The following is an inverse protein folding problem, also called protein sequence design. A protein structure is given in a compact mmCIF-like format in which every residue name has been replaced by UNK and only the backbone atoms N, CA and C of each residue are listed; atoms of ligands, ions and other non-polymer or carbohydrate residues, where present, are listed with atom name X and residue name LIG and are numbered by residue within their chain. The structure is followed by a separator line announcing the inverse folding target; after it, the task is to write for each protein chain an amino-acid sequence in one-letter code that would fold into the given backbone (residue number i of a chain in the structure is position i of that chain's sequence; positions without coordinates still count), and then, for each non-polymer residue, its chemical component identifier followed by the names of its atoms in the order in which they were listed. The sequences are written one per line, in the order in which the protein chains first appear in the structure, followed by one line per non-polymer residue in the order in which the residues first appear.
data_IF_057138260883
#
_entry.id   IF_057138260883
#
_cell.length_a   1.000
_cell.length_b   1.000
_cell.length_c   1.000
_cell.angle_alpha   90.00
_cell.angle_beta   90.00
_cell.angle_gamma   90.00
#
_symmetry.space_group_name_H-M   'P 1'
#
loop_
_entity.id
_entity.type
_entity.pdbx_description
1 polymer ?
#
# COMPACT_ATOMS: atom_id res chain seq x y z
N UNK A 1 -13.78 -2.11 30.49
CA UNK A 1 -13.40 -1.75 29.37
C UNK A 1 -12.59 -2.89 28.83
N UNK A 2 -12.87 -3.32 27.12
CA UNK A 2 -12.34 -4.89 26.61
C UNK A 2 -10.93 -3.94 25.53
N UNK A 3 -9.53 -4.01 25.92
CA UNK A 3 -8.84 -4.28 25.71
C UNK A 3 -8.41 -5.20 24.19
N UNK A 4 -7.76 -4.42 23.34
CA UNK A 4 -6.90 -5.48 22.21
C UNK A 4 -5.63 -5.74 22.69
N UNK A 5 -5.36 -6.94 22.49
CA UNK A 5 -3.67 -7.30 23.42
C UNK A 5 -3.64 -7.27 24.60
N UNK A 6 -2.47 -6.91 24.85
CA UNK A 6 -2.02 -6.63 26.35
C UNK A 6 -3.05 -5.34 27.09
N UNK A 7 -3.06 -5.79 28.08
CA UNK A 7 -3.52 -4.67 29.21
C UNK A 7 -2.98 -3.37 29.16
N UNK A 8 -3.17 -2.36 28.56
CA UNK A 8 -2.25 -0.71 28.65
C UNK A 8 -1.89 -0.30 29.97
N UNK A 9 -0.15 0.15 29.99
CA UNK A 9 -0.37 0.82 31.40
C UNK A 9 -1.16 2.37 31.59
N UNK A 10 -0.92 2.67 32.47
CA UNK A 10 -1.47 3.84 33.01
C UNK A 10 -1.72 4.75 32.20
N UNK A 11 -0.63 5.76 31.43
CA UNK A 11 -0.86 6.47 30.91
C UNK A 11 -1.73 6.27 29.52
N UNK A 12 -1.81 5.12 28.96
CA UNK A 12 -2.83 4.60 28.15
C UNK A 12 -3.85 4.69 27.99
N UNK A 13 -4.51 3.92 29.05
CA UNK A 13 -5.43 4.09 29.80
C UNK A 13 -5.95 5.37 29.52
N UNK A 14 -5.37 6.31 30.47
CA UNK A 14 -6.09 8.03 30.60
C UNK A 14 -6.59 8.57 29.11
N UNK A 15 -5.50 8.21 28.30
CA UNK A 15 -5.59 8.77 26.91
C UNK A 15 -6.58 7.92 25.70
N UNK A 16 -6.74 6.51 25.78
CA UNK A 16 -7.67 5.56 24.91
C UNK A 16 -9.14 5.99 25.62
N UNK A 17 -9.10 6.44 27.29
CA UNK A 17 -10.25 7.01 27.66
C UNK A 17 -11.05 8.34 27.08
N UNK A 18 -10.11 9.03 26.65
CA UNK A 18 -10.32 10.49 26.24
C UNK A 18 -10.66 10.62 24.73
N UNK A 19 -9.32 9.50 24.01
CA UNK A 19 -9.58 9.23 22.49
C UNK A 19 -11.03 8.89 22.28
N UNK A 20 -12.11 7.93 23.18
CA UNK A 20 -12.92 7.80 22.95
C UNK A 20 -13.87 8.69 23.18
N UNK A 21 -13.65 9.60 23.99
CA UNK A 21 -14.88 10.49 23.76
C UNK A 21 -15.28 11.70 22.84
N UNK A 22 -13.97 11.60 21.81
CA UNK A 22 -13.59 12.58 20.86
C UNK A 22 -13.63 12.40 19.58
N UNK A 23 -12.89 11.09 19.50
CA UNK A 23 -12.60 10.64 18.00
C UNK A 23 -13.74 9.83 17.94
N UNK A 24 -13.78 9.70 16.41
CA UNK A 24 -14.89 9.01 15.81
C UNK A 24 -14.63 7.47 15.92
N UNK A 25 -15.71 6.72 16.04
CA UNK A 25 -15.19 5.22 16.04
C UNK A 25 -15.07 4.64 15.02
N UNK A 26 -15.07 5.38 13.78
CA UNK A 26 -15.18 4.33 12.26
C UNK A 26 -13.44 3.96 12.43
N UNK A 27 -12.87 4.73 13.30
CA UNK A 27 -11.18 4.14 13.32
C UNK A 27 -10.79 2.41 13.85
N UNK A 28 -10.37 2.12 13.10
CA UNK A 28 -9.78 0.51 13.62
C UNK A 28 -8.57 0.81 14.60
N UNK A 29 -8.93 0.04 16.08
CA UNK A 29 -7.60 -0.13 17.07
C UNK A 29 -7.04 -1.19 16.93
N UNK A 30 -6.04 -1.91 16.48
CA UNK A 30 -5.82 -3.03 16.47
C UNK A 30 -5.06 -3.44 17.20
N UNK A 31 -4.73 -2.20 18.29
CA UNK A 31 -4.15 -2.46 19.72
C UNK A 31 -4.32 -1.44 20.70
N UNK A 32 -4.14 -1.96 21.91
CA UNK A 32 -4.34 -1.38 23.14
C UNK A 32 -2.78 -0.15 23.05
N UNK A 33 -2.02 0.21 22.03
CA UNK A 33 -0.81 0.99 22.39
C UNK A 33 -1.33 2.51 21.76
N UNK A 34 -0.55 3.13 22.97
CA UNK A 34 -0.50 4.60 22.77
C UNK A 34 1.19 5.31 22.31
N UNK A 35 1.01 5.47 20.92
CA UNK A 35 2.37 6.27 20.40
C UNK A 35 3.20 7.20 21.37
N UNK A 36 4.09 7.43 21.51
CA UNK A 36 4.37 8.32 21.96
C UNK A 36 5.77 9.03 20.91
N UNK A 37 6.84 8.29 20.93
CA UNK A 37 7.96 8.54 20.07
C UNK A 37 8.40 7.58 19.16
N UNK A 38 9.12 7.76 18.04
CA UNK A 38 9.63 6.34 16.95
C UNK A 38 11.17 7.26 16.94
N UNK A 39 11.74 6.54 16.48
CA UNK A 39 13.15 6.40 15.40
C UNK A 39 13.64 4.95 14.86
N UNK A 40 14.07 5.50 13.31
CA UNK A 40 14.79 4.34 12.58
C UNK A 40 13.53 3.35 12.84
N UNK A 41 13.78 1.88 12.37
CA UNK A 41 13.22 0.52 13.15
C UNK A 41 12.15 0.66 14.26
N UNK A 42 11.99 1.58 15.25
CA UNK A 42 11.19 1.65 16.63
C UNK A 42 10.67 2.35 16.62
N UNK A 43 9.33 2.21 17.72
CA UNK A 43 8.78 2.82 18.25
C UNK A 43 8.44 2.57 19.71
N UNK A 44 8.04 4.10 20.46
CA UNK A 44 7.69 3.93 21.81
C UNK A 44 6.01 3.76 22.44
N UNK A 45 5.82 4.08 23.04
CA UNK A 45 4.60 4.07 23.97
C UNK A 45 4.56 5.23 24.81
N UNK A 46 3.27 5.57 25.27
CA UNK A 46 3.99 6.72 26.71
C UNK A 46 3.94 5.67 27.97
N UNK A 47 4.22 4.48 28.06
CA UNK A 47 4.16 3.62 28.99
C UNK A 47 6.08 3.56 29.14
N UNK A 48 6.67 3.90 27.96
CA UNK A 48 7.99 3.57 27.89
C UNK A 48 8.46 2.40 27.49
N UNK A 49 7.37 1.38 26.65
CA UNK A 49 7.83 0.22 26.10
C UNK A 49 8.10 0.80 24.97
N UNK A 50 9.13 -0.20 24.22
CA UNK A 50 9.86 -0.11 23.31
C UNK A 50 9.37 -1.33 22.20
N UNK A 51 8.82 -0.44 20.45
CA UNK A 51 8.61 -2.12 19.99
C UNK A 51 9.56 -1.94 18.41
N UNK A 52 9.77 -2.98 17.84
CA UNK A 52 10.37 -3.30 16.51
C UNK A 52 8.87 -3.18 15.83
N UNK A 53 9.33 -1.82 14.48
CA UNK A 53 8.00 -1.39 14.18
C UNK A 53 8.15 -2.58 12.75
N UNK A 54 7.24 -3.19 12.60
CA UNK A 54 7.53 -3.65 11.29
C UNK A 54 5.85 -3.66 10.45
N UNK A 55 5.31 -2.53 10.76
CA UNK A 55 4.13 -1.77 10.13
C UNK A 55 4.62 -0.72 8.86
N UNK A 56 5.50 -0.03 9.49
CA UNK A 56 6.22 1.40 9.19
C UNK A 56 4.78 2.63 8.73
N UNK A 57 4.10 2.20 9.62
CA UNK A 57 2.62 3.02 9.37
C UNK A 57 1.78 3.08 8.22
N UNK A 58 2.00 1.42 8.12
CA UNK A 58 1.07 0.86 6.44
C UNK A 58 2.05 1.56 5.51
N UNK A 59 3.36 0.89 5.22
CA UNK A 59 3.80 1.37 4.88
C UNK A 59 4.17 2.90 3.99
N UNK A 60 4.51 3.60 4.85
CA UNK A 60 4.61 5.11 5.02
C UNK A 60 5.71 5.65 5.29
N UNK A 61 7.10 5.08 6.44
CA UNK A 61 7.83 5.58 6.99
C UNK A 61 9.02 4.24 6.23
N UNK A 62 8.93 4.58 4.91
CA UNK A 62 9.87 3.56 4.38
C UNK A 62 11.42 3.38 4.77
N UNK A 63 11.88 5.37 4.63
CA UNK A 63 12.98 5.55 5.33
C UNK A 63 13.41 5.88 6.69
N UNK A 64 12.47 4.71 7.44
CA UNK A 64 12.36 4.89 9.19
C UNK A 64 11.84 6.30 9.28
N UNK A 65 11.12 6.30 11.18
CA UNK A 65 11.13 7.38 11.51
C UNK A 65 11.69 8.01 11.54
N UNK A 66 11.57 9.36 12.46
CA UNK A 66 11.97 10.75 12.59
C UNK A 66 13.51 10.56 11.85
N UNK A 67 13.42 11.08 10.80
CA UNK A 67 14.62 10.30 9.37
C UNK A 67 15.13 12.05 9.81
N UNK A 68 16.77 12.40 9.98
CA UNK A 68 17.01 13.71 10.27
C UNK A 68 17.20 14.13 8.67
N UNK A 69 17.32 13.76 7.63
CA UNK A 69 16.52 14.59 6.20
C UNK A 69 15.56 15.00 6.07
N UNK A 70 14.38 14.34 6.50
CA UNK A 70 13.20 14.93 6.45
C UNK A 70 13.37 16.32 7.61
N UNK A 71 13.68 16.27 8.91
CA UNK A 71 13.53 17.13 9.81
C UNK A 71 14.71 18.37 9.57
N UNK A 72 15.41 17.95 8.73
CA UNK A 72 16.27 19.05 8.62
C UNK A 72 15.49 19.68 6.80
N UNK A 73 15.01 19.15 6.53
CA UNK A 73 14.16 19.92 4.82
C UNK A 73 12.78 20.67 5.40
N UNK A 74 12.11 20.11 6.11
CA UNK A 74 11.28 20.72 7.07
C UNK A 74 11.68 22.14 7.56
N UNK A 75 12.59 21.83 8.22
CA UNK A 75 13.06 23.03 9.03
C UNK A 75 13.27 24.36 8.29
N UNK A 76 14.36 23.95 6.95
CA UNK A 76 14.56 24.92 6.19
C UNK A 76 13.21 25.61 5.54
N UNK A 77 12.40 24.34 5.47
CA UNK A 77 11.13 25.37 5.02
C UNK A 77 10.38 26.04 4.96
N UNK A 78 10.06 25.62 6.46
CA UNK A 78 9.21 26.51 7.28
C UNK A 78 9.47 27.15 7.42
N UNK A 79 10.75 27.75 7.31
CA UNK A 79 11.22 29.58 7.87
C UNK A 79 10.76 30.40 6.53
N UNK A 80 10.95 30.00 5.44
CA UNK A 80 10.25 30.27 4.24
C UNK A 80 8.69 30.59 4.12
N UNK A 81 8.11 29.85 3.69
CA UNK A 81 6.86 29.46 3.80
C UNK A 81 6.28 28.15 4.01
N UNK A 82 5.07 27.99 4.72
CA UNK A 82 4.57 26.27 4.87
C UNK A 82 3.39 26.43 3.45
N UNK A 83 2.93 27.31 3.32
CA UNK A 83 2.09 26.82 1.87
C UNK A 83 1.78 27.95 1.10
N UNK A 84 1.80 27.79 -0.30
CA UNK A 84 1.07 28.58 -1.25
C UNK A 84 -0.17 27.89 -2.08
N UNK A 85 -0.99 28.26 -2.77
CA UNK A 85 -2.15 28.36 -3.51
C UNK A 85 -1.30 27.50 -4.71
N UNK A 86 -0.96 26.29 -4.90
CA UNK A 86 -0.14 26.05 -6.25
C UNK A 86 -0.66 25.87 -7.79
N UNK A 87 -2.07 25.45 -6.97
CA UNK A 87 -3.19 25.82 -8.42
C UNK A 87 -3.52 27.16 -9.03
N UNK A 88 -3.00 28.15 -8.02
CA UNK A 88 -3.45 29.83 -8.73
C UNK A 88 -2.03 30.66 -8.78
N UNK A 89 -0.99 30.14 -8.41
CA UNK A 89 0.66 30.99 -8.38
C UNK A 89 1.58 29.54 -8.54
N UNK A 90 2.47 29.78 -9.36
CA UNK A 90 3.82 29.10 -9.92
C UNK A 90 4.65 29.08 -8.55
N UNK A 91 5.30 28.10 -7.93
CA UNK A 91 6.28 27.79 -7.43
C UNK A 91 7.55 26.80 -7.47
N UNK A 92 8.45 27.05 -7.55
CA UNK A 92 9.74 25.84 -7.68
C UNK A 92 10.18 24.91 -6.93
N UNK A 93 9.19 24.92 -5.48
CA UNK A 93 9.55 23.94 -4.94
C UNK A 93 8.70 22.15 -5.83
N UNK A 94 7.67 22.84 -5.64
CA UNK A 94 6.66 21.68 -6.14
C UNK A 94 7.26 21.11 -7.74
N UNK A 95 8.03 22.22 -8.81
CA UNK A 95 8.27 21.99 -9.72
C UNK A 95 9.48 21.12 -9.63
N UNK A 96 10.27 21.71 -8.80
CA UNK A 96 12.12 21.01 -8.56
C UNK A 96 11.17 18.92 -7.98
N UNK A 97 10.30 18.83 -7.08
CA UNK A 97 9.80 17.76 -6.79
C UNK A 97 9.85 16.92 -7.97
N UNK A 98 8.46 17.08 -8.53
CA UNK A 98 7.75 16.68 -9.86
C UNK A 98 9.08 15.92 -10.45
N UNK A 99 10.05 17.09 -11.33
CA UNK A 99 11.10 16.77 -12.15
C UNK A 99 11.72 15.58 -11.62
N UNK A 100 12.39 15.79 -9.80
CA UNK A 100 13.01 14.90 -9.45
C UNK A 100 12.25 13.74 -9.30
N UNK A 101 11.24 13.69 -9.29
CA UNK A 101 10.85 12.22 -8.69
C UNK A 101 10.13 11.71 -10.41
N UNK A 102 10.24 12.09 -11.70
CA UNK A 102 10.23 11.66 -12.67
C UNK A 102 11.39 10.98 -13.27
N UNK A 103 12.80 11.30 -12.78
CA UNK A 103 13.63 10.76 -12.69
C UNK A 103 13.93 9.16 -11.93
N UNK A 104 12.78 8.76 -11.39
CA UNK A 104 12.48 7.15 -11.02
C UNK A 104 11.64 6.83 -12.01
N UNK A 105 11.20 7.56 -13.19
CA UNK A 105 10.02 7.00 -13.20
C UNK A 105 10.29 6.47 -14.59
N UNK A 106 9.78 5.43 -15.75
CA UNK A 106 10.05 5.86 -17.67
C UNK A 106 9.40 6.46 -18.17
N UNK A 107 10.40 7.03 -19.16
CA UNK A 107 10.48 7.93 -19.59
C UNK A 107 9.19 8.36 -20.49
N UNK A 108 7.94 7.95 -20.75
CA UNK A 108 6.67 7.71 -21.18
C UNK A 108 5.72 8.91 -19.99
N UNK A 109 6.22 8.24 -18.59
CA UNK A 109 5.44 9.10 -17.85
C UNK A 109 5.85 10.84 -17.53
N UNK A 110 5.83 10.97 -18.07
CA UNK A 110 6.43 12.85 -18.25
C UNK A 110 5.57 13.83 -17.33
N UNK A 111 4.45 13.81 -17.26
CA UNK A 111 3.43 14.80 -16.23
C UNK A 111 2.82 14.38 -15.08
N UNK A 112 2.74 15.43 -14.13
CA UNK A 112 2.57 14.95 -12.73
C UNK A 112 1.56 15.83 -12.41
N UNK A 113 0.60 15.14 -11.84
CA UNK A 113 -0.21 15.86 -10.51
C UNK A 113 -0.16 16.14 -9.40
N UNK A 114 0.01 17.04 -8.34
CA UNK A 114 0.20 17.04 -7.01
C UNK A 114 -1.19 17.03 -6.37
N UNK A 115 -1.28 15.87 -5.21
CA UNK A 115 -2.27 15.97 -4.28
C UNK A 115 -1.79 15.45 -3.14
N UNK A 116 -2.62 14.91 -1.71
CA UNK A 116 -2.32 15.09 -0.38
C UNK A 116 -2.30 13.41 0.31
N UNK A 117 -2.76 12.76 -0.62
CA UNK A 117 -3.15 11.06 -0.48
C UNK A 117 -3.55 10.09 -1.52
N UNK A 118 -3.09 9.16 -1.17
CA UNK A 118 -3.76 8.52 -2.45
C UNK A 118 -4.39 7.90 -2.71
N UNK A 119 -6.14 8.56 -1.93
CA UNK A 119 -7.15 8.40 -2.59
C UNK A 119 -7.71 9.33 -3.61
N UNK A 120 -7.13 10.75 -3.10
CA UNK A 120 -6.62 11.65 -3.65
C UNK A 120 -6.28 11.64 -5.25
N UNK A 121 -4.99 11.01 -5.04
CA UNK A 121 -3.79 10.40 -6.62
C UNK A 121 -4.78 9.39 -7.13
N UNK A 122 -5.74 8.52 -6.58
CA UNK A 122 -6.44 7.70 -7.37
C UNK A 122 -7.90 8.32 -7.87
N UNK A 123 -8.41 9.23 -7.28
CA UNK A 123 -9.62 10.18 -7.82
C UNK A 123 -8.93 10.84 -8.82
N UNK A 124 -7.76 11.11 -9.21
CA UNK A 124 -7.40 12.18 -10.29
C UNK A 124 -7.40 11.24 -11.03
N UNK A 125 -6.58 9.85 -10.97
CA UNK A 125 -6.18 8.76 -12.12
C UNK A 125 -7.89 8.40 -12.69
N UNK A 126 -8.94 8.42 -12.46
CA UNK A 126 -10.11 7.87 -12.62
C UNK A 126 -10.68 9.02 -12.94
N UNK A 127 -10.77 10.39 -12.85
CA UNK A 127 -11.61 11.43 -13.08
C UNK A 127 -10.17 11.90 -14.64
N UNK A 128 -8.93 11.36 -14.75
CA UNK A 128 -8.44 11.67 -15.73
C UNK A 128 -8.56 10.58 -16.89
N UNK A 129 -8.27 9.08 -16.56
CA UNK A 129 -9.11 8.62 -17.72
C UNK A 129 -10.19 8.57 -18.05
N UNK A 130 -11.49 8.86 -17.19
CA UNK A 130 -12.83 9.19 -18.29
C UNK A 130 -12.56 10.69 -18.83
N UNK A 131 -11.78 11.67 -18.75
CA UNK A 131 -11.84 12.94 -19.15
C UNK A 131 -10.94 12.56 -20.25
N UNK A 132 -9.92 11.83 -20.57
CA UNK A 132 -9.26 11.51 -21.71
C UNK A 132 -9.75 10.80 -22.64
N UNK A 133 -10.29 9.40 -22.31
CA UNK A 133 -11.05 8.66 -23.12
C UNK A 133 -12.24 9.13 -23.48
N UNK A 134 -12.91 9.85 -23.17
CA UNK A 134 -14.42 10.51 -22.77
C UNK A 134 -15.56 9.27 -22.66
N UNK A 135 -14.77 8.05 -21.62
CA UNK A 135 -15.53 6.89 -21.36
C UNK A 135 -15.95 6.82 -19.91
N UNK A 136 -16.95 6.12 -19.63
CA UNK A 136 -17.46 5.84 -18.01
C UNK A 136 -17.36 4.84 -17.35
N UNK A 137 -17.45 3.95 -17.83
CA UNK A 137 -16.65 2.63 -16.96
C UNK A 137 -15.36 2.72 -16.60
N UNK A 138 -14.82 2.20 -15.01
CA UNK A 138 -13.59 1.44 -15.06
C UNK A 138 -13.93 -0.11 -14.40
N UNK A 139 -13.35 -0.92 -14.48
CA UNK A 139 -12.87 -2.02 -14.06
C UNK A 139 -11.56 -2.04 -12.40
N UNK A 140 -12.19 -2.70 -11.66
CA UNK A 140 -11.17 -3.03 -10.39
C UNK A 140 -11.40 -4.12 -10.29
N UNK A 141 -10.36 -4.85 -9.44
CA UNK A 141 -10.43 -6.05 -8.84
C UNK A 141 -10.42 -6.41 -7.36
N UNK A 142 -11.50 -7.85 -7.32
CA UNK A 142 -11.78 -7.80 -6.24
C UNK A 142 -10.66 -9.36 -5.41
N UNK A 143 -10.41 -9.16 -4.61
CA UNK A 143 -10.12 -8.35 -3.39
C UNK A 143 -9.02 -7.13 -3.66
N UNK A 144 -9.32 -5.94 -3.47
CA UNK A 144 -8.86 -4.97 -3.94
C UNK A 144 -9.17 -3.14 -2.97
N UNK A 145 -7.99 -2.68 -2.85
CA UNK A 145 -8.14 -0.96 -1.99
C UNK A 145 -7.74 0.21 -2.76
N UNK A 146 -8.04 0.88 -2.87
CA UNK A 146 -8.05 2.06 -3.85
C UNK A 146 -8.20 3.22 -3.33
N UNK A 147 -8.87 3.34 -1.59
CA UNK A 147 -9.31 4.31 -0.87
C UNK A 147 -10.25 4.59 -0.22
N UNK A 148 -10.90 5.42 0.06
CA UNK A 148 -12.26 5.72 0.63
C UNK A 148 -13.14 6.84 0.47
N UNK A 149 -12.56 7.49 -0.09
CA UNK A 149 -13.00 8.93 -1.02
C UNK A 149 -14.36 8.43 -1.86
N UNK A 150 -15.45 8.73 -2.22
CA UNK A 150 -16.69 8.20 -2.87
C UNK A 150 -15.81 7.30 -4.41
N UNK A 151 -15.06 7.98 -4.97
CA UNK A 151 -14.59 7.87 -6.38
C UNK A 151 -13.56 6.70 -6.40
N UNK A 152 -13.01 6.51 -5.01
CA UNK A 152 -11.96 5.74 -4.60
C UNK A 152 -12.16 4.15 -4.02
N UNK A 153 -13.55 5.06 -3.30
CA UNK A 153 -14.44 3.95 -2.44
C UNK A 153 -15.25 2.88 -3.54
N UNK A 154 -15.37 3.58 -4.42
CA UNK A 154 -16.45 3.00 -5.95
C UNK A 154 -15.34 1.65 -6.45
N UNK A 155 -13.93 1.66 -6.62
CA UNK A 155 -12.71 0.73 -6.63
C UNK A 155 -12.71 -0.22 -5.78
N UNK A 156 -12.68 0.47 -4.96
CA UNK A 156 -12.10 -0.65 -3.15
C UNK A 156 -13.21 -1.58 -3.17
N UNK A 157 -12.85 -3.04 -2.78
CA UNK A 157 -13.51 -3.68 -2.65
C UNK A 157 -12.88 -5.09 -1.17
N UNK A 158 -11.90 -4.86 -0.84
CA UNK A 158 -11.23 -5.73 0.22
C UNK A 158 -12.08 -5.85 1.57
N UNK A 159 -12.84 -5.49 1.70
CA UNK A 159 -13.19 -5.70 3.31
C UNK A 159 -15.27 -4.93 2.75
N UNK A 160 -16.18 -5.74 3.27
CA UNK A 160 -17.47 -4.94 3.23
C UNK A 160 -18.18 -3.83 4.16
N UNK A 161 -17.65 -3.86 4.97
CA UNK A 161 -17.54 -2.97 5.73
C UNK A 161 -17.11 -1.52 6.06
N UNK A 162 -15.83 -1.60 4.52
CA UNK A 162 -16.05 -0.38 3.55
C UNK A 162 -16.64 0.25 2.93
N UNK A 163 -17.34 -0.58 2.57
CA UNK A 163 -18.68 0.11 1.07
C UNK A 163 -20.06 0.35 2.07
N UNK A 164 -20.33 -0.89 2.69
CA UNK A 164 -21.60 -0.74 3.31
C UNK A 164 -22.01 0.31 3.53
N UNK A 165 -23.33 1.04 3.32
CA UNK A 165 -24.74 1.59 3.05
C UNK A 165 -23.91 2.95 2.99
N UNK A 166 -22.94 2.87 1.82
CA UNK A 166 -22.29 4.02 1.51
C UNK A 166 -23.12 4.34 -0.01
N UNK A 167 -22.99 3.39 -0.50
CA UNK A 167 -23.72 3.74 -2.48
C UNK A 167 -24.68 5.25 -2.62
N UNK A 168 -24.87 5.53 -3.28
CA UNK A 168 -24.69 4.69 -4.89
C UNK A 168 -22.94 5.14 -5.20
N UNK A 169 -22.59 4.07 -5.99
CA UNK A 169 -21.23 4.18 -6.33
C UNK A 169 -21.13 4.64 -7.99
N UNK A 170 -19.92 5.04 -8.27
CA UNK A 170 -19.90 5.35 -9.61
C UNK A 170 -19.31 3.95 -10.63
N UNK A 171 -19.24 4.12 -11.41
CA UNK A 171 -19.77 3.10 -12.87
C UNK A 171 -18.61 2.21 -12.71
N UNK A 172 -18.68 0.78 -11.41
CA UNK A 172 -16.75 0.04 -11.70
C UNK A 172 -17.76 -0.98 -11.77
N UNK A 173 -16.93 -1.87 -12.03
CA UNK A 173 -17.32 -3.19 -12.54
C UNK A 173 -15.76 -3.89 -11.72
N UNK A 174 -16.07 -5.28 -11.40
CA UNK A 174 -14.79 -5.50 -10.67
C UNK A 174 -14.09 -6.86 -11.35
N UNK A 175 -13.51 -7.51 -11.67
CA UNK A 175 -12.88 -8.67 -12.32
C UNK A 175 -12.07 -9.34 -10.98
N UNK A 176 -11.80 -11.18 -10.76
CA UNK A 176 -11.09 -11.08 -10.01
C UNK A 176 -9.95 -11.29 -9.77
N UNK A 177 -9.55 -10.69 -8.82
CA UNK A 177 -7.83 -10.76 -8.52
C UNK A 177 -7.06 -12.31 -8.19
N UNK A 178 -6.19 -12.31 -8.88
CA UNK A 178 -5.26 -14.16 -9.01
C UNK A 178 -4.80 -14.06 -7.21
N UNK A 179 -5.68 -14.79 -6.83
CA UNK A 179 -4.40 -15.57 -5.37
C UNK A 179 -4.62 -17.05 -5.26
N UNK A 180 -3.65 -17.62 -5.90
CA UNK A 180 -3.30 -18.91 -5.74
C UNK A 180 -3.31 -19.38 -4.79
N UNK A 181 -2.85 -19.17 -3.99
CA UNK A 181 -3.09 -20.37 -2.95
C UNK A 181 -4.68 -20.69 -2.26
N UNK A 182 -5.95 -19.72 -2.68
CA UNK A 182 -7.16 -19.36 -2.42
C UNK A 182 -7.48 -19.66 -3.82
N UNK A 183 -7.40 -20.35 -5.00
CA UNK A 183 -7.82 -20.05 -6.42
C UNK A 183 -9.66 -20.74 -6.33
N UNK A 184 -10.08 -19.69 -6.93
CA UNK A 184 -11.65 -20.38 -7.29
C UNK A 184 -11.80 -21.24 -8.14
N UNK A 185 -11.36 -21.36 -8.94
CA UNK A 185 -11.37 -22.16 -9.84
C UNK A 185 -11.31 -23.66 -10.37
N UNK A 186 -10.20 -23.92 -8.50
CA UNK A 186 -10.23 -25.37 -8.49
C UNK A 186 -9.09 -26.18 -9.32
N UNK A 187 -8.29 -25.43 -9.97
CA UNK A 187 -7.17 -25.55 -11.05
C UNK A 187 -5.62 -25.97 -10.93
N UNK A 188 -5.45 -26.77 -10.69
CA UNK A 188 -3.76 -27.47 -10.33
C UNK A 188 -2.73 -26.94 -11.51
N UNK A 189 -3.11 -26.65 -12.60
CA UNK A 189 -2.18 -25.93 -13.34
C UNK A 189 -2.00 -23.97 -13.61
N UNK A 190 -0.95 -23.52 -13.13
CA UNK A 190 -0.69 -22.69 -13.47
C UNK A 190 -1.67 -21.80 -14.57
N UNK A 191 -0.38 -22.09 -15.24
CA UNK A 191 -1.12 -21.41 -16.88
C UNK A 191 -2.15 -21.46 -17.20
N UNK A 192 -2.96 -22.63 -16.76
CA UNK A 192 -4.50 -22.34 -17.08
C UNK A 192 -5.45 -21.49 -16.09
N UNK A 193 -4.55 -21.55 -15.07
CA UNK A 193 -5.34 -20.76 -13.91
C UNK A 193 -5.69 -19.52 -14.27
N UNK A 194 -3.92 -19.06 -15.06
CA UNK A 194 -4.25 -17.82 -15.69
C UNK A 194 -5.17 -16.97 -16.37
N UNK A 195 -5.40 -17.86 -17.36
CA UNK A 195 -6.34 -17.58 -18.43
C UNK A 195 -7.49 -17.39 -17.89
N UNK A 196 -7.97 -18.48 -16.83
CA UNK A 196 -9.52 -18.22 -16.52
C UNK A 196 -9.43 -16.69 -15.73
N UNK A 197 -8.41 -16.33 -15.11
CA UNK A 197 -8.66 -15.00 -14.73
C UNK A 197 -8.88 -13.92 -15.79
N UNK A 198 -8.13 -13.71 -16.86
CA UNK A 198 -7.96 -12.86 -17.91
C UNK A 198 -9.45 -13.18 -18.48
N UNK A 199 -9.74 -14.17 -19.03
CA UNK A 199 -11.14 -14.82 -19.65
C UNK A 199 -12.21 -13.88 -18.39
N UNK A 200 -12.25 -14.44 -17.38
CA UNK A 200 -13.43 -12.96 -16.75
C UNK A 200 -13.08 -11.87 -16.78
N UNK A 201 -11.76 -11.49 -16.93
CA UNK A 201 -11.46 -10.00 -16.97
C UNK A 201 -12.29 -9.65 -18.50
N UNK A 202 -11.82 -9.97 -19.38
CA UNK A 202 -12.27 -10.09 -20.92
C UNK A 202 -13.74 -10.06 -21.02
N UNK A 203 -14.48 -10.71 -20.02
CA UNK A 203 -15.51 -10.85 -20.24
C UNK A 203 -16.24 -9.44 -19.45
N UNK A 204 -16.04 -9.18 -18.45
CA UNK A 204 -16.28 -7.62 -17.98
C UNK A 204 -15.66 -6.36 -18.55
N UNK A 205 -14.39 -6.57 -19.74
CA UNK A 205 -14.30 -5.53 -20.30
C UNK A 205 -15.05 -5.66 -21.88
N UNK A 206 -16.38 -6.90 -22.28
CA UNK A 206 -16.78 -6.87 -23.51
C UNK A 206 -18.09 -6.32 -22.41
N UNK A 207 -18.70 -6.38 -21.17
CA UNK A 207 -20.15 -5.87 -20.66
C UNK A 207 -19.82 -4.36 -21.07
N UNK A 208 -18.65 -3.83 -21.09
CA UNK A 208 -18.99 -2.09 -21.29
C UNK A 208 -19.11 -2.01 -22.21
N UNK A 209 -19.51 -2.48 -23.24
CA UNK A 209 -19.90 -2.07 -24.87
C UNK A 209 -18.72 -1.03 -25.42
N UNK A 210 -17.75 -1.27 -25.16
CA UNK A 210 -16.72 -0.11 -25.53
C UNK A 210 -16.63 1.37 -24.76
N UNK A 211 -17.25 1.42 -24.01
CA UNK A 211 -17.18 2.74 -22.63
C UNK A 211 -16.35 2.25 -21.68
N UNK A 212 -15.32 1.76 -21.91
CA UNK A 212 -14.26 1.11 -20.43
C UNK A 212 -13.17 2.02 -20.70
N UNK A 213 -12.91 3.16 -19.86
CA UNK A 213 -12.12 4.06 -19.98
C UNK A 213 -10.48 3.31 -19.66
N UNK A 214 -10.49 2.79 -18.19
CA UNK A 214 -9.81 2.20 -17.31
C UNK A 214 -10.17 1.18 -16.62
N UNK A 215 -8.66 0.02 -16.36
CA UNK A 215 -8.34 -0.93 -15.44
C UNK A 215 -7.21 -0.27 -14.39
N UNK A 216 -8.04 0.01 -12.95
CA UNK A 216 -7.15 -0.13 -11.70
C UNK A 216 -6.52 -1.74 -11.07
N UNK A 217 -5.51 -1.62 -11.14
CA UNK A 217 -4.91 -2.60 -10.33
C UNK A 217 -3.81 -2.18 -9.60
N UNK A 218 -3.45 -2.85 -8.34
CA UNK A 218 -2.17 -2.99 -7.30
C UNK A 218 -1.72 -4.03 -8.12
N UNK A 219 -0.35 -3.75 -8.39
CA UNK A 219 0.58 -4.69 -8.55
C UNK A 219 0.91 -6.06 -7.97
N UNK A 220 1.21 -5.46 -6.37
CA UNK A 220 0.82 -6.49 -5.17
C UNK A 220 -0.59 -6.09 -4.56
N UNK A 221 -1.58 -6.26 -4.28
CA UNK A 221 -2.95 -6.51 -3.69
C UNK A 221 -2.39 -6.36 -1.77
N UNK A 222 -2.74 -4.92 -1.57
CA UNK A 222 -2.16 -4.87 -0.40
C UNK A 222 -3.19 -4.70 0.88
N UNK A 223 -4.22 -4.18 1.21
CA UNK A 223 -5.14 -4.47 2.25
C UNK A 223 -5.70 -6.00 2.07
N UNK A 224 -5.73 -6.48 0.77
CA UNK A 224 -6.31 -8.16 0.96
C UNK A 224 -5.60 -9.49 1.55
N UNK A 225 -4.50 -8.92 1.67
CA UNK A 225 -3.16 -9.86 2.47
C UNK A 225 -1.59 -9.91 1.92
N UNK A 226 -1.57 -8.76 0.92
CA UNK A 226 -0.04 -8.95 0.42
C UNK A 226 0.00 -10.00 -0.93
N UNK A 227 -1.18 -10.08 -1.79
CA UNK A 227 -1.19 -11.14 -2.97
C UNK A 227 -0.67 -10.62 -3.37
N UNK A 228 0.16 -11.46 -4.16
CA UNK A 228 1.74 -11.63 -5.65
C UNK A 228 0.53 -11.95 -6.45
N UNK A 229 -0.14 -11.69 -7.56
CA UNK A 229 -0.29 -12.44 -8.70
C UNK A 229 0.77 -12.55 -9.70
N UNK A 230 0.33 -14.21 -10.36
CA UNK A 230 1.46 -14.36 -11.37
C UNK A 230 1.67 -13.27 -12.37
N UNK A 231 2.97 -13.70 -13.08
CA UNK A 231 3.69 -12.10 -13.89
C UNK A 231 2.63 -12.22 -15.22
N UNK A 232 2.27 -13.67 -15.76
CA UNK A 232 1.80 -13.26 -16.96
C UNK A 232 0.69 -13.00 -17.30
N UNK A 233 -0.20 -13.41 -15.64
CA UNK A 233 -1.31 -12.21 -15.43
C UNK A 233 -1.31 -10.90 -15.67
N UNK A 234 -0.36 -9.83 -14.90
CA UNK A 234 -0.31 -8.68 -15.18
C UNK A 234 0.49 -8.41 -16.64
N UNK A 235 1.17 -9.35 -17.11
CA UNK A 235 1.02 -9.14 -18.41
C UNK A 235 0.05 -9.23 -19.66
N UNK A 236 -0.86 -10.21 -19.12
CA UNK A 236 -1.99 -9.86 -19.95
C UNK A 236 -3.09 -9.28 -19.78
N UNK A 237 -2.85 -8.63 -18.58
CA UNK A 237 -4.00 -7.64 -17.95
C UNK A 237 -3.50 -6.03 -19.01
N UNK A 238 -2.39 -6.04 -19.41
CA UNK A 238 -1.60 -5.18 -20.46
C UNK A 238 -1.73 -5.30 -21.96
N UNK A 239 -2.13 -6.38 -21.85
CA UNK A 239 -2.55 -6.96 -23.58
C UNK A 239 -4.19 -6.96 -23.47
N UNK A 240 -4.54 -7.06 -22.98
CA UNK A 240 -5.67 -6.36 -23.15
C UNK A 240 -6.49 -5.24 -22.68
N UNK A 241 -5.50 -4.39 -22.26
CA UNK A 241 -6.00 -2.91 -22.62
C UNK A 241 -5.58 -2.76 -23.39
N UNK A 242 -4.46 -2.66 -24.30
CA UNK A 242 -4.16 -2.65 -25.29
C UNK A 242 -4.74 -2.78 -26.86
N UNK A 243 -5.74 -4.21 -26.63
CA UNK A 243 -6.47 -5.08 -27.58
C UNK A 243 -8.18 -4.02 -27.10
N UNK A 244 -8.20 -3.87 -26.21
CA UNK A 244 -9.34 -2.96 -26.04
C UNK A 244 -9.67 -0.83 -25.90
N UNK A 245 -8.32 -0.87 -26.33
CA UNK A 245 -7.99 0.77 -25.93
C UNK A 245 -8.63 1.36 -24.55
N UNK A 246 -8.32 0.55 -23.47
CA UNK A 246 -8.12 0.62 -22.33
C UNK A 246 -7.02 1.32 -21.20
N UNK A 247 -6.93 2.37 -20.73
CA UNK A 247 -5.91 2.71 -19.82
C UNK A 247 -6.14 1.78 -18.96
N UNK A 248 -4.40 1.59 -18.44
CA UNK A 248 -3.74 0.78 -17.42
C UNK A 248 -3.43 1.58 -16.61
N UNK A 249 -4.26 1.98 -15.16
CA UNK A 249 -3.96 2.47 -13.63
C UNK A 249 -3.50 1.77 -12.87
N UNK A 250 -2.12 2.37 -12.82
CA UNK A 250 -1.20 1.30 -11.96
C UNK A 250 -1.59 1.86 -10.45
N UNK A 251 -2.05 1.08 -9.10
CA UNK A 251 -1.50 1.46 -8.03
C UNK A 251 -0.56 1.36 -6.85
N UNK A 252 0.37 2.42 -7.48
CA UNK A 252 1.46 2.21 -6.57
C UNK A 252 1.68 2.54 -5.18
N UNK A 253 0.66 3.01 -4.87
CA UNK A 253 0.21 3.69 -3.29
C UNK A 253 0.90 2.75 -2.34
N UNK A 254 0.76 2.11 -2.46
CA UNK A 254 1.44 1.20 -0.90
C UNK A 254 3.03 -0.11 -1.54
N UNK A 255 2.66 -0.43 -2.81
CA UNK A 255 3.62 -1.12 -3.18
C UNK A 255 4.91 -0.78 -4.02
N UNK A 256 4.83 0.77 -3.96
CA UNK A 256 5.93 1.87 -4.78
C UNK A 256 6.66 1.96 -3.73
N UNK A 257 7.91 3.41 -4.34
CA UNK A 257 8.85 3.51 -3.88
C UNK A 257 10.13 2.67 -2.80
N UNK A 258 10.12 1.48 -3.90
CA UNK A 258 11.02 0.47 -3.42
C UNK A 258 10.82 -0.60 -2.59
N UNK A 259 9.10 -0.56 -2.21
CA UNK A 259 8.50 -1.33 -1.37
C UNK A 259 8.94 -3.11 -1.51
N UNK A 260 8.86 -3.10 -3.14
CA UNK A 260 9.41 -4.23 -3.52
C UNK A 260 10.60 -5.05 -4.05
N UNK A 261 11.47 -3.89 -4.04
CA UNK A 261 12.58 -3.87 -4.46
C UNK A 261 13.19 -2.72 -5.86
N UNK A 262 12.41 -2.82 -6.61
CA UNK A 262 12.02 -1.83 -7.57
C UNK A 262 11.27 -0.58 -7.05
N UNK A 263 11.28 0.78 -8.04
CA UNK A 263 10.69 1.80 -7.24
C UNK A 263 9.50 2.07 -7.82
N UNK A 264 8.81 1.56 -8.97
CA UNK A 264 7.41 0.42 -9.02
C UNK A 264 7.34 -0.55 -9.02
N UNK A 265 6.47 -1.32 -8.35
CA UNK A 265 6.26 -2.76 -8.29
C UNK A 265 5.88 -3.06 -8.94
N UNK A 266 5.39 -2.52 -10.40
CA UNK A 266 4.87 -3.26 -11.80
C UNK A 266 5.69 -3.89 -12.28
N UNK A 267 7.17 -3.09 -12.20
CA UNK A 267 8.54 -3.60 -12.66
C UNK A 267 8.73 -4.81 -12.47
N UNK A 268 8.62 -5.14 -11.42
CA UNK A 268 8.65 -6.42 -11.33
C UNK A 268 7.93 -7.81 -12.23
N UNK A 269 7.17 -7.17 -12.79
CA UNK A 269 5.92 -7.95 -14.12
C UNK A 269 6.58 -7.81 -15.55
N UNK A 270 7.64 -6.45 -15.65
CA UNK A 270 7.53 -6.38 -17.03
C UNK A 270 6.43 -5.13 -17.54
N UNK A 271 5.89 -4.55 -16.96
CA UNK A 271 4.63 -3.73 -17.77
C UNK A 271 5.14 -2.45 -17.50
N UNK A 272 4.04 -1.94 -18.24
CA UNK A 272 4.21 -0.47 -18.82
C UNK A 272 2.80 0.17 -18.62
N UNK A 273 2.16 0.67 -17.34
CA UNK A 273 1.05 1.20 -17.25
C UNK A 273 0.81 2.67 -17.81
N UNK A 274 -0.48 3.67 -18.24
CA UNK A 274 -0.81 4.45 -18.73
C UNK A 274 -0.74 5.71 -17.45
N UNK A 275 -1.54 5.26 -16.96
CA UNK A 275 -1.30 6.24 -15.58
C UNK A 275 -0.53 5.43 -14.21
N UNK A 276 -0.11 5.92 -13.56
CA UNK A 276 0.89 5.89 -11.93
C UNK A 276 0.08 6.24 -10.52
N UNK A 277 -0.28 6.34 -9.91
CA UNK A 277 -1.09 6.87 -8.57
C UNK A 277 0.44 6.50 -7.72
N UNK A 278 1.51 7.19 -6.73
CA UNK A 278 1.80 7.41 -5.91
C UNK A 278 1.38 8.29 -4.51
N UNK A 279 1.70 7.62 -3.32
CA UNK A 279 1.43 8.15 -1.89
C UNK A 279 2.19 7.71 -0.80
N UNK A 280 1.63 8.10 0.41
CA UNK A 280 2.49 7.12 1.53
C UNK A 280 3.66 7.66 1.26
N UNK A 281 4.75 6.85 1.11
CA UNK A 281 6.27 6.65 0.85
C UNK A 281 6.66 7.86 0.72
N UNK A 282 6.44 8.53 -0.54
CA UNK A 282 6.90 9.65 -1.22
C UNK A 282 6.76 10.96 -0.54
N UNK A 283 6.19 11.04 0.16
CA UNK A 283 6.09 12.30 1.56
C UNK A 283 6.89 12.08 2.63
N UNK A 284 7.91 10.74 2.60
CA UNK A 284 8.41 10.82 4.14
C UNK A 284 8.26 10.88 5.39
N UNK A 285 6.55 10.53 5.63
CA UNK A 285 5.66 10.73 6.83
C UNK A 285 4.74 12.34 6.72
N UNK A 286 5.34 13.14 5.51
CA UNK A 286 4.08 14.14 5.44
C UNK A 286 3.08 13.89 4.25
N UNK A 287 1.71 14.06 4.27
CA UNK A 287 0.80 13.63 3.34
C UNK A 287 1.08 14.46 2.28
N UNK A 288 1.45 13.39 0.97
CA UNK A 288 1.74 14.21 -0.25
C UNK A 288 0.77 12.49 -1.17
N UNK A 289 0.64 13.06 -2.52
CA UNK A 289 -0.07 12.19 -3.41
C UNK A 289 0.65 12.88 -4.76
N UNK A 290 1.32 12.31 -5.60
CA UNK A 290 1.45 11.74 -6.80
C UNK A 290 0.71 11.40 -8.29
N UNK A 291 -0.43 11.84 -9.12
CA UNK A 291 -0.75 10.78 -10.49
C UNK A 291 0.07 10.98 -11.23
N UNK A 292 0.58 10.45 -11.85
CA UNK A 292 1.49 10.44 -13.18
C UNK A 292 0.98 10.10 -14.61
N UNK A 293 0.97 10.86 -15.90
CA UNK A 293 0.79 9.88 -16.61
C UNK A 293 1.54 10.76 -18.03
N UNK A 294 1.67 10.20 -19.20
CA UNK A 294 2.37 10.65 -20.58
C UNK A 294 1.27 12.24 -21.00
N UNK A 295 2.06 13.16 -21.15
CA UNK A 295 1.52 14.40 -21.59
C UNK A 295 -0.21 14.53 -22.04
N UNK A 296 0.04 13.36 -23.26
CA UNK A 296 -0.96 13.31 -24.30
C UNK A 296 -1.85 12.81 -23.46
N UNK A 297 -1.84 11.75 -21.95
CA UNK A 297 -3.58 11.35 -21.46
C UNK A 297 -3.46 12.68 -20.00
N UNK A 298 -2.70 13.07 -19.91
CA UNK A 298 -2.49 14.20 -18.90
C UNK A 298 -3.30 15.84 -19.55
N UNK A 299 -3.90 15.39 -20.35
CA UNK A 299 -4.84 16.85 -21.08
C UNK A 299 -6.15 17.53 -20.42
N UNK A 300 -5.98 17.23 -19.50
CA UNK A 300 -7.13 18.37 -19.13
C UNK A 300 -6.96 19.51 -19.10
N UNK A 301 -8.16 20.46 -19.41
CA UNK A 301 -7.96 21.88 -19.33
C UNK A 301 -8.23 22.81 -18.10
N UNK A 302 -7.65 23.44 -18.17
CA UNK A 302 -7.26 24.86 -16.87
C UNK A 302 -8.68 24.99 -16.23
N UNK A 303 -8.46 24.49 -14.83
CA UNK A 303 -9.63 24.32 -13.67
C UNK A 303 -11.04 22.89 -13.65
N UNK A 304 -10.46 21.96 -14.60
CA UNK A 304 -10.74 21.02 -14.61
C UNK A 304 -10.73 19.88 -13.55
N UNK A 305 -9.65 20.19 -13.28
CA UNK A 305 -9.03 19.46 -11.89
C UNK A 305 -8.09 20.54 -11.06
N UNK A 306 -8.29 20.53 -9.82
CA UNK A 306 -7.62 21.25 -8.94
C UNK A 306 -7.56 20.78 -7.23
N UNK A 307 -6.78 21.03 -6.17
CA UNK A 307 -6.59 21.09 -5.12
C UNK A 307 -6.31 22.00 -4.25
N UNK A 308 -6.42 22.53 -3.12
CA UNK A 308 -6.23 24.04 -2.42
C UNK A 308 -4.38 23.41 -1.77
N UNK A 309 -4.38 21.81 -1.62
CA UNK A 309 -3.11 21.63 -0.79
C UNK A 309 -1.74 20.99 -1.50
N UNK A 310 -2.04 20.26 -2.96
CA UNK A 310 -1.51 19.94 -3.88
C UNK A 310 -0.29 20.68 -4.19
N UNK A 311 0.83 20.18 -3.77
CA UNK A 311 2.31 20.10 -4.14
C UNK A 311 2.88 21.66 -2.57
N UNK A 312 1.93 21.21 -1.67
CA UNK A 312 2.24 22.04 -0.67
C UNK A 312 3.77 21.94 -0.30
N UNK A 313 4.51 22.96 0.10
CA UNK A 313 5.99 23.00 0.10
C UNK A 313 6.62 22.15 1.20
N UNK A 314 5.70 22.19 2.63
CA UNK A 314 6.94 21.22 3.03
C UNK A 314 6.81 20.01 2.60
N UNK A 315 5.42 19.35 2.06
CA UNK A 315 5.73 17.81 1.77
C UNK A 315 6.06 17.48 0.65
N UNK A 316 6.35 18.94 -0.36
CA UNK A 316 7.52 18.34 -1.62
C UNK A 316 8.76 19.20 -0.70
N UNK A 317 9.35 19.64 0.12
CA UNK A 317 10.76 19.07 0.66
C UNK A 317 10.95 18.12 1.26
N UNK A 318 10.05 17.59 2.25
CA UNK A 318 10.16 15.91 2.61
C UNK A 318 9.97 15.15 1.69
N UNK A 319 9.18 15.06 0.36
CA UNK A 319 9.46 14.27 -0.63
C UNK A 319 10.66 14.08 -1.24
N UNK A 320 11.17 15.09 -2.00
CA UNK A 320 12.45 15.36 -2.29
C UNK A 320 14.16 15.00 -1.32
N UNK A 321 13.95 15.28 -0.26
CA UNK A 321 14.44 14.57 0.51
C UNK A 321 14.39 12.69 1.03
N UNK A 322 13.33 12.59 1.09
CA UNK A 322 12.89 11.30 0.89
C UNK A 322 13.96 10.20 -0.22
N UNK A 323 12.95 10.81 -1.64
CA UNK A 323 13.52 10.25 -3.13
C UNK A 323 15.48 10.35 -3.01
N UNK A 324 15.87 11.05 -2.26
CA UNK A 324 17.34 11.70 -2.01
C UNK A 324 17.73 10.50 -1.51
N UNK A 325 17.28 10.37 -0.18
CA UNK A 325 17.59 9.08 0.88
C UNK A 325 17.84 8.04 0.40
N UNK A 326 16.69 7.49 -0.53
CA UNK A 326 16.28 5.72 -1.25
C UNK A 326 17.12 5.68 -2.25
N UNK A 327 17.33 6.76 -3.16
CA UNK A 327 18.70 6.66 -3.85
C UNK A 327 20.26 6.35 -3.43
N UNK A 328 20.44 7.29 -2.64
CA UNK A 328 21.94 7.31 -1.93
C UNK A 328 21.74 6.49 -1.37
N UNK A 329 21.28 5.53 -0.35
CA UNK A 329 21.15 4.41 0.27
C UNK A 329 20.94 3.50 -0.45
N UNK A 330 20.77 3.30 -1.75
CA UNK A 330 20.27 2.13 -2.16
C UNK A 330 19.33 1.78 -1.85
N UNK A 331 18.24 1.92 -1.49
CA UNK A 331 16.94 0.81 -0.78
C UNK A 331 16.61 -0.51 -1.19
N UNK A 332 16.28 -0.06 -2.75
CA UNK A 332 16.17 -1.25 -3.48
C UNK A 332 17.14 -2.59 -3.35
N UNK A 333 17.63 -2.61 -3.23
CA UNK A 333 18.75 -3.66 -3.16
C UNK A 333 18.97 -4.04 -1.57
N UNK A 334 18.89 -3.05 -0.90
CA UNK A 334 18.50 -3.61 0.81
C UNK A 334 17.40 -4.14 0.74
N UNK A 335 16.57 -3.49 0.17
CA UNK A 335 14.92 -4.08 0.24
C UNK A 335 14.65 -6.21 -0.20
N UNK A 336 15.74 -5.83 -1.73
CA UNK A 336 15.63 -7.15 -2.62
C UNK A 336 16.28 -8.32 -1.30
N UNK A 337 17.28 -8.49 -0.69
CA UNK A 337 18.41 -8.75 0.07
C UNK A 337 17.43 -9.06 1.40
N UNK A 338 17.10 -8.12 2.29
CA UNK A 338 16.52 -8.42 3.54
C UNK A 338 15.24 -8.93 3.20
N UNK A 339 14.78 -9.21 1.89
CA UNK A 339 13.27 -9.05 1.81
C UNK A 339 13.67 -10.98 1.19
N UNK A 340 14.74 -11.13 0.38
CA UNK A 340 14.36 -12.52 0.21
C UNK A 340 15.25 -13.25 1.53
N UNK A 341 15.98 -12.74 2.22
CA UNK A 341 16.06 -13.11 3.47
C UNK A 341 14.84 -13.98 4.64
N UNK A 342 14.16 -12.69 4.51
CA UNK A 342 12.88 -12.73 5.23
C UNK A 342 12.15 -14.36 5.08
N UNK A 343 12.01 -13.91 3.16
CA UNK A 343 11.12 -14.97 2.44
C UNK A 343 11.25 -16.72 3.34
N UNK A 344 12.54 -16.52 3.23
CA UNK A 344 13.26 -17.84 3.21
C UNK A 344 13.28 -18.33 4.42
N UNK A 345 13.59 -17.65 5.75
CA UNK A 345 13.07 -17.77 7.10
C UNK A 345 11.66 -18.26 6.88
N UNK A 346 11.06 -17.28 6.54
CA UNK A 346 9.19 -17.77 6.91
C UNK A 346 8.78 -19.04 5.64
N UNK A 347 9.21 -18.96 5.01
CA UNK A 347 9.07 -20.69 4.12
C UNK A 347 9.35 -21.84 5.13
N UNK A 348 10.85 -21.64 5.66
CA UNK A 348 10.92 -22.41 7.06
C UNK A 348 9.94 -22.64 8.10
N UNK A 349 9.26 -21.77 8.47
CA UNK A 349 8.67 -21.36 9.44
C UNK A 349 6.96 -22.01 8.62
N UNK A 350 6.83 -22.31 7.40
CA UNK A 350 5.90 -22.60 7.26
C UNK A 350 5.56 -24.55 7.33
N UNK A 351 7.01 -24.76 6.94
CA UNK A 351 7.42 -26.08 6.75
C UNK A 351 7.16 -26.66 7.95
N UNK A 352 7.14 -26.12 9.12
CA UNK A 352 7.32 -26.44 10.69
C UNK A 352 5.61 -26.58 11.30
N UNK A 353 5.05 -25.35 11.14
CA UNK A 353 4.05 -24.60 11.99
C UNK A 353 2.74 -24.86 11.24
N UNK A 354 1.76 -25.90 11.64
CA UNK A 354 0.27 -25.73 10.68
C UNK A 354 -0.13 -24.97 10.79
N UNK A 355 -0.16 -23.84 12.07
CA UNK A 355 -1.20 -22.64 11.80
C UNK A 355 -0.56 -21.81 10.13
N UNK A 356 0.87 -21.60 9.62
CA UNK A 356 0.84 -21.03 8.62
C UNK A 356 1.00 -21.64 7.44
N UNK A 357 -0.39 -21.28 6.25
CA UNK A 357 -0.90 -21.80 5.31
C UNK A 357 -0.23 -21.75 3.90
N UNK A 358 0.46 -20.19 3.93
CA UNK A 358 0.99 -19.67 3.11
C UNK A 358 2.04 -18.33 3.83
N UNK A 359 2.90 -18.15 2.75
CA UNK A 359 3.73 -16.97 2.61
C UNK A 359 3.90 -16.98 1.34
N UNK A 360 3.84 -15.28 0.98
CA UNK A 360 3.95 -14.92 -0.44
C UNK A 360 4.74 -13.12 0.41
N UNK A 361 4.93 -12.37 -1.18
CA UNK A 361 5.28 -11.24 -1.02
C UNK A 361 6.76 -11.10 -1.76
N UNK A 362 6.67 -9.83 -2.23
CA UNK A 362 8.09 -9.53 -3.12
C UNK A 362 8.64 -7.82 -2.21
N UNK A 363 10.00 -8.25 -1.82
CA UNK A 363 10.94 -7.43 -1.20
C UNK A 363 10.58 -7.74 0.48
N UNK A 364 10.21 -6.08 0.70
CA UNK A 364 9.45 -6.38 2.07
C UNK A 364 7.95 -5.85 2.16
N UNK A 365 7.24 -6.24 1.57
CA UNK A 365 6.06 -6.39 1.39
C UNK A 365 5.71 -7.90 1.51
N UNK A 366 5.35 -8.59 2.84
CA UNK A 366 5.38 -9.70 2.93
C UNK A 366 3.93 -10.32 3.41
N UNK A 367 3.01 -11.70 3.11
CA UNK A 367 2.16 -11.47 3.96
C UNK A 367 2.20 -13.03 4.68
N UNK A 368 1.86 -13.77 5.32
CA UNK A 368 2.19 -14.58 5.99
C UNK A 368 0.35 -14.80 6.71
N UNK A 369 0.04 -16.01 5.81
CA UNK A 369 -1.60 -16.42 5.72
C UNK A 369 -1.37 -17.45 6.81
N UNK A 370 -2.69 -17.19 8.58
CA UNK A 370 -2.83 -18.11 9.13
C UNK A 370 -3.73 -19.01 8.72
N UNK A 371 -4.00 -20.60 9.05
CA UNK A 371 -4.99 -21.30 8.72
C UNK A 371 -5.29 -21.79 10.36
N UNK A 372 -6.35 -22.53 10.06
CA UNK A 372 -7.20 -23.74 11.37
C UNK A 372 -6.08 -24.96 10.69
N UNK A 373 -6.30 -25.18 9.68
CA UNK A 373 -5.79 -26.56 8.91
C UNK A 373 -5.00 -26.05 7.67
N UNK A 374 -3.90 -26.96 7.38
CA UNK A 374 -3.72 -26.66 6.02
C UNK A 374 -3.93 -27.27 4.82
N UNK A 375 -5.30 -28.26 5.08
CA UNK A 375 -6.09 -29.19 3.65
C UNK A 375 -7.07 -28.42 3.53
N UNK A 376 -7.77 -28.39 4.75
CA UNK A 376 -8.80 -27.20 4.15
C UNK A 376 -8.78 -25.72 4.13
N UNK A 377 -7.64 -25.17 4.43
CA UNK A 377 -7.53 -23.44 4.22
C UNK A 377 -8.24 -23.36 5.24
N UNK A 378 -8.93 -23.50 6.34
CA UNK A 378 -10.07 -23.01 6.95
C UNK A 378 -8.75 -21.49 7.77
N UNK A 379 -9.84 -20.54 7.37
CA UNK A 379 -9.10 -19.03 8.07
C UNK A 379 -8.99 -18.89 9.40
N UNK A 380 -7.78 -18.84 10.05
CA UNK A 380 -7.69 -18.99 11.21
C UNK A 380 -7.38 -17.49 12.12
N UNK A 381 -8.29 -16.66 11.71
CA UNK A 381 -8.97 -15.40 12.22
C UNK A 381 -7.98 -15.15 13.94
N UNK A 382 -8.64 -16.16 14.46
CA UNK A 382 -8.55 -16.01 16.13
C UNK A 382 -7.23 -16.27 16.42
N UNK A 383 -6.30 -16.98 15.73
CA UNK A 383 -5.08 -17.61 15.86
C UNK A 383 -3.96 -16.66 15.30
N UNK A 384 -4.27 -16.16 14.05
CA UNK A 384 -3.57 -14.30 13.65
C UNK A 384 -3.61 -13.35 14.82
N UNK A 385 -4.63 -13.23 15.42
CA UNK A 385 -5.02 -11.92 16.28
C UNK A 385 -4.22 -12.28 17.62
N UNK A 386 -4.47 -14.17 18.01
CA UNK A 386 -3.81 -14.25 18.93
C UNK A 386 -2.00 -14.12 18.81
N UNK A 387 -1.79 -14.44 17.36
CA UNK A 387 -0.46 -14.24 17.06
C UNK A 387 0.14 -12.87 17.46
N UNK A 388 -0.74 -12.05 16.72
CA UNK A 388 -0.56 -10.57 16.38
C UNK A 388 0.00 -10.13 18.21
N UNK A 389 -1.28 -10.29 19.08
CA UNK A 389 -1.05 -10.09 20.52
C UNK A 389 -0.06 -10.39 20.94
N UNK A 390 0.39 -11.68 21.10
CA UNK A 390 2.17 -12.07 21.86
C UNK A 390 3.31 -11.58 21.09
N UNK A 391 3.15 -11.44 19.75
CA UNK A 391 4.32 -10.72 19.22
C UNK A 391 4.26 -9.16 19.85
N UNK A 392 3.19 -8.29 20.22
CA UNK A 392 2.94 -7.44 20.64
C UNK A 392 3.83 -6.99 22.32
N UNK A 393 3.46 -8.20 22.76
CA UNK A 393 3.61 -8.25 23.87
C UNK A 393 4.97 -8.51 24.20
N UNK A 394 5.76 -9.19 23.02
CA UNK A 394 7.32 -9.67 23.36
C UNK A 394 8.40 -8.47 22.52
N UNK A 395 7.09 -7.25 22.29
CA UNK A 395 7.95 -5.80 21.26
C UNK A 395 8.10 -6.08 19.86
N UNK A 396 7.28 -6.50 19.01
CA UNK A 396 7.01 -6.24 17.38
C UNK A 396 5.66 -6.26 17.06
N UNK A 397 5.64 -5.19 16.86
CA UNK A 397 4.35 -4.55 16.12
C UNK A 397 4.42 -5.08 14.58
N UNK A 398 3.25 -5.55 14.23
CA UNK A 398 2.58 -6.34 12.86
C UNK A 398 1.06 -5.85 12.74
N UNK A 399 0.37 -6.29 11.90
CA UNK A 399 -0.76 -5.67 11.15
C UNK A 399 -1.57 -6.54 10.50
N UNK A 400 -2.65 -7.06 10.84
CA UNK A 400 -3.33 -8.09 10.00
C UNK A 400 -3.87 -7.26 8.64
N UNK A 401 -3.82 -8.32 7.63
CA UNK A 401 -4.29 -8.12 6.36
C UNK A 401 -5.49 -9.56 6.17
N UNK A 402 -6.24 -9.02 5.01
CA UNK A 402 -7.04 -9.71 4.45
C UNK A 402 -8.18 -10.39 5.30
N UNK A 403 -8.31 -11.49 5.35
CA UNK A 403 -9.22 -12.21 6.74
C UNK A 403 -8.49 -13.27 7.48
N UNK A 404 -7.36 -13.54 7.20
CA UNK A 404 -6.53 -13.97 8.57
C UNK A 404 -4.85 -13.96 8.05
N UNK A 405 -4.34 -13.41 7.46
CA UNK A 405 -3.21 -12.95 6.79
C UNK A 405 -2.71 -11.91 8.20
N UNK A 406 -1.01 -11.92 8.01
CA UNK A 406 -0.26 -11.03 8.88
C UNK A 406 0.34 -10.15 7.88
N UNK A 407 0.75 -8.95 7.32
CA UNK A 407 1.04 -8.32 6.74
C UNK A 407 2.43 -7.69 7.30
N UNK A 408 3.76 -7.90 7.02
CA UNK A 408 4.89 -7.41 7.26
C UNK A 408 5.81 -6.47 6.20
N UNK A 409 5.89 -5.21 6.76
CA UNK A 409 6.26 -4.30 5.94
C UNK A 409 6.94 -2.99 6.46
N UNK A 410 8.08 -3.39 7.47
CA UNK A 410 8.96 -2.82 8.02
C UNK A 410 9.82 -1.23 6.90
N UNK A 411 10.31 -0.37 8.05
CA UNK A 411 10.95 0.32 7.51
C UNK A 411 12.14 -0.15 6.40
N UNK A 412 12.16 0.33 4.30
CA UNK A 412 13.43 -0.32 4.16
C UNK A 412 14.78 -0.02 4.76
N UNK A 413 14.96 0.73 5.68
CA UNK A 413 16.45 0.93 6.19
C UNK A 413 16.84 -0.44 7.34
N UNK A 414 15.86 -1.45 7.40
CA UNK A 414 15.32 -2.41 8.10
C UNK A 414 16.84 -3.63 7.98
N UNK A 415 17.59 -3.60 9.25
CA UNK A 415 19.07 -4.38 8.88
C UNK A 415 18.79 -6.18 9.64
N UNK A 416 19.68 -6.79 8.99
CA UNK A 416 19.63 -8.21 9.20
C UNK A 416 19.46 -8.76 10.47
N UNK A 417 19.83 -8.01 11.63
CA UNK A 417 20.16 -8.26 12.67
C UNK A 417 18.36 -7.92 13.34
N UNK A 418 17.88 -6.77 13.00
CA UNK A 418 16.68 -6.71 13.12
C UNK A 418 15.34 -7.29 12.56
N UNK A 419 15.51 -7.59 11.51
CA UNK A 419 15.24 -8.59 10.99
C UNK A 419 14.90 -10.23 11.60
N UNK A 420 16.61 -10.52 12.05
CA UNK A 420 16.31 -11.55 13.03
C UNK A 420 15.56 -11.54 14.06
N UNK A 421 15.86 -10.29 15.11
CA UNK A 421 15.07 -10.62 16.10
C UNK A 421 13.63 -10.55 15.74
N UNK A 422 12.82 -9.30 14.46
CA UNK A 422 11.73 -9.89 14.32
C UNK A 422 10.94 -10.78 13.94
N UNK A 423 12.06 -11.62 13.23
CA UNK A 423 11.39 -12.88 13.01
C UNK A 423 11.22 -14.19 14.12
N UNK A 424 12.64 -14.17 14.93
CA UNK A 424 12.47 -14.74 16.12
C UNK A 424 11.30 -14.23 17.14
N UNK A 425 10.68 -12.94 17.41
CA UNK A 425 9.86 -12.90 17.85
C UNK A 425 8.35 -13.73 17.89
N UNK A 426 8.61 -13.68 16.12
CA UNK A 426 7.12 -14.01 15.26
C UNK A 426 6.89 -15.55 15.26
N UNK A 427 8.08 -16.18 15.13
CA UNK A 427 8.12 -17.74 15.33
C UNK A 427 7.67 -17.94 16.77
N UNK A 428 8.17 -17.38 17.84
CA UNK A 428 7.62 -17.36 18.89
C UNK A 428 6.48 -17.34 19.14
N UNK A 429 6.14 -16.47 18.73
CA UNK A 429 4.48 -15.94 18.68
C UNK A 429 3.59 -17.07 18.29
N UNK A 430 3.75 -17.63 16.61
CA UNK A 430 3.33 -18.57 16.33
C UNK A 430 3.68 -20.15 17.16
N UNK A 431 5.02 -20.22 17.59
CA UNK A 431 4.84 -21.46 18.46
C UNK A 431 3.52 -21.67 19.57
N UNK A 432 3.93 -20.51 20.26
CA UNK A 432 2.77 -20.61 22.10
C UNK A 432 1.64 -20.60 21.20
N UNK A 433 1.02 -20.29 20.05
CA UNK A 433 -0.36 -20.07 19.63
C UNK A 433 -0.76 -21.64 18.72
N UNK A 434 0.27 -22.27 18.46
CA UNK A 434 0.18 -23.39 18.00
C UNK A 434 -0.40 -24.67 18.97
#
# INVERSE_FOLDING_TARGET
MKFVCRKPGKESIKIIERDRKVISPSLTREYSFVFKKANGCYIWDVDGRKYLDFSAGVAVMNIGHTNPVIEKAINKQIRLASHVGFSDFYAELPVKFAEYLLTFLPEHLDKTFLSNSGTEAIEAAYKLSRWHTNKKWAIAFKPSFHGRSMGSLSLTNAKPVQKERFGPFLPVKHAIYPYCYRCPFDNKEHDACTNLYLDVLEKRIKECKGNLASIFMEPVAGEPGYIVPPKDFVQGVRELCDKYDVLLCDDEVQAGCYRTGKFLAIDNFNVKPDVVALSKAIGGGIPLGATIANEKIMDWVPGSHANTFGGNLLACAAGIATLKFMREKRLGENVTKIGNYMMKRLEKMKERYELIGDVRGIGLMIGVEIVKDKKTKEYGVKERTDILCKASEKGLLLLPAGISSIRICPPLILTKEQADLGLDILEDSVRETS
#
